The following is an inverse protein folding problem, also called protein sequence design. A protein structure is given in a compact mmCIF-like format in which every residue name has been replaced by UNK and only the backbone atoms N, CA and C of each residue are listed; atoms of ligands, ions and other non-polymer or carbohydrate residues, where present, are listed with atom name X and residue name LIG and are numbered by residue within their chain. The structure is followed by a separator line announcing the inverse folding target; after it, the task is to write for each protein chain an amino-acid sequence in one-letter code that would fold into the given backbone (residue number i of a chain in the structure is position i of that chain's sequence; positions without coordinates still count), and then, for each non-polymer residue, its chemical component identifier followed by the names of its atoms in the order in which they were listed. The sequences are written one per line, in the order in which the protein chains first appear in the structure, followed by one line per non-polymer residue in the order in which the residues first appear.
data_IF_312056470935
#
_entry.id   IF_312056470935
#
_cell.length_a   1.000
_cell.length_b   1.000
_cell.length_c   1.000
_cell.angle_alpha   90.00
_cell.angle_beta   90.00
_cell.angle_gamma   90.00
#
_symmetry.space_group_name_H-M   'P 1'
#
loop_
_entity.id
_entity.type
_entity.pdbx_description
1 polymer ?
#
# COMPACT_ATOMS: atom_id res chain seq x y z
N UNK A 1 16.46 -8.30 16.40
CA UNK A 1 15.45 -7.36 15.19
C UNK A 1 15.99 -8.17 13.82
N UNK A 2 15.08 -9.56 12.85
CA UNK A 2 15.19 -9.68 11.83
C UNK A 2 15.36 -8.42 10.69
N UNK A 3 16.20 -8.66 10.60
CA UNK A 3 16.22 -6.94 9.30
C UNK A 3 15.38 -7.84 7.81
N UNK A 4 14.52 -7.65 7.79
CA UNK A 4 13.50 -7.95 6.46
C UNK A 4 13.76 -7.24 5.43
N UNK A 5 14.21 -7.44 4.76
CA UNK A 5 14.97 -7.18 3.18
C UNK A 5 13.17 -7.53 2.33
N UNK A 6 12.73 -6.19 2.45
CA UNK A 6 11.03 -6.82 1.79
C UNK A 6 11.73 -5.89 0.07
N UNK A 7 11.37 -6.85 -0.62
CA UNK A 7 11.22 -6.24 -2.52
C UNK A 7 10.11 -4.85 -2.05
N UNK A 8 10.73 -3.96 -2.96
CA UNK A 8 9.64 -3.11 -3.16
C UNK A 8 8.55 -3.34 -4.22
N UNK A 9 8.80 -3.99 -5.39
CA UNK A 9 7.80 -4.08 -6.02
C UNK A 9 8.57 -5.68 -6.89
N UNK A 10 6.95 -6.43 -7.34
CA UNK A 10 6.99 -7.78 -8.03
C UNK A 10 6.10 -7.78 -9.14
N UNK A 11 6.37 -8.01 -10.49
CA UNK A 11 5.47 -8.26 -11.59
C UNK A 11 4.66 -9.49 -11.47
N UNK A 12 5.04 -10.47 -10.82
CA UNK A 12 4.09 -11.89 -10.80
C UNK A 12 3.51 -11.72 -9.50
N UNK A 13 3.88 -11.02 -8.36
CA UNK A 13 2.74 -10.52 -7.30
C UNK A 13 1.98 -9.70 -7.30
N UNK A 14 0.56 -10.26 -6.95
CA UNK A 14 -0.33 -9.54 -7.43
C UNK A 14 -0.93 -9.06 -5.77
N UNK A 15 -1.38 -7.87 -5.39
CA UNK A 15 -1.63 -7.55 -3.96
C UNK A 15 -3.17 -8.44 -3.45
N UNK A 16 -3.06 -8.62 -2.39
CA UNK A 16 -4.05 -9.57 -1.49
C UNK A 16 -5.09 -8.79 -0.72
N UNK A 17 -6.20 -9.25 -0.52
CA UNK A 17 -7.03 -9.00 0.57
C UNK A 17 -6.79 -9.93 1.15
N UNK A 18 -6.20 -9.68 2.52
CA UNK A 18 -6.87 -10.70 3.61
C UNK A 18 -7.84 -10.70 4.59
N UNK A 19 -8.27 -11.72 4.64
CA UNK A 19 -9.51 -12.25 5.05
C UNK A 19 -9.34 -11.77 6.84
N UNK A 20 -8.26 -12.79 7.60
CA UNK A 20 -7.96 -12.49 8.65
C UNK A 20 -6.67 -11.31 9.21
N UNK A 21 -6.35 -10.89 10.12
CA UNK A 21 -5.50 -10.35 10.90
C UNK A 21 -3.66 -11.38 10.75
N UNK A 22 -3.82 -12.95 10.84
CA UNK A 22 -3.25 -13.57 10.93
C UNK A 22 -2.41 -13.88 9.51
N UNK A 23 -3.43 -14.06 8.90
CA UNK A 23 -2.72 -14.15 7.17
C UNK A 23 -2.60 -13.02 6.85
N UNK A 24 -2.88 -11.92 7.06
CA UNK A 24 -1.79 -10.25 6.95
C UNK A 24 -0.76 -10.56 7.72
N UNK A 25 -0.10 -10.56 8.91
CA UNK A 25 0.64 -10.50 9.69
C UNK A 25 1.70 -11.72 8.91
N UNK A 26 1.28 -12.52 8.85
CA UNK A 26 2.34 -13.43 8.00
C UNK A 26 2.68 -13.46 6.54
N UNK A 27 1.89 -12.17 5.77
CA UNK A 27 2.06 -12.23 4.88
C UNK A 27 3.20 -11.40 3.89
N UNK A 28 4.33 -11.68 3.30
CA UNK A 28 5.51 -11.62 3.01
C UNK A 28 5.29 -10.63 1.43
N UNK A 29 4.74 -9.76 1.72
CA UNK A 29 4.60 -9.21 0.06
C UNK A 29 5.67 -8.11 -0.38
N UNK A 30 5.10 -7.31 -0.95
CA UNK A 30 6.16 -6.32 -1.82
C UNK A 30 5.36 -4.98 -0.75
N UNK A 31 6.49 -3.78 -0.97
CA UNK A 31 6.48 -2.86 -0.28
C UNK A 31 4.91 -2.08 -0.94
N UNK A 32 5.24 -1.92 -2.20
CA UNK A 32 3.71 -1.50 -3.30
C UNK A 32 2.67 -2.01 -2.71
N UNK A 33 2.96 -3.39 -3.10
CA UNK A 33 1.78 -4.03 -2.61
C UNK A 33 0.63 -3.85 -1.53
N UNK A 34 1.74 -4.02 -0.42
CA UNK A 34 0.99 -3.32 0.92
C UNK A 34 0.62 -2.06 1.00
N UNK A 35 0.90 -0.94 0.29
CA UNK A 35 0.19 0.13 -0.17
C UNK A 35 -1.19 -0.13 -0.84
N UNK A 36 -1.54 -0.82 -1.39
CA UNK A 36 -2.37 -1.74 -2.02
C UNK A 36 -3.48 -1.94 -1.19
N UNK A 37 -3.17 -3.15 -0.13
CA UNK A 37 -3.85 -3.85 0.56
C UNK A 37 -4.16 -3.39 1.84
N UNK A 38 -3.59 -2.19 2.31
CA UNK A 38 -3.99 -1.40 3.91
C UNK A 38 -4.05 -0.11 3.17
N UNK A 39 -3.13 0.47 3.03
CA UNK A 39 -2.24 2.16 3.26
C UNK A 39 -3.83 3.06 2.62
N UNK A 40 -4.35 2.72 1.19
CA UNK A 40 -5.66 3.31 1.05
C UNK A 40 -6.75 2.87 1.38
N UNK A 41 -7.29 2.55 2.55
CA UNK A 41 -8.03 2.04 3.10
C UNK A 41 -8.37 2.76 4.35
N UNK A 42 -7.74 3.47 5.16
CA UNK A 42 -8.17 3.80 6.11
C UNK A 42 -8.74 5.11 6.75
N UNK A 43 -9.04 6.04 5.43
CA UNK A 43 -10.37 7.11 5.55
C UNK A 43 -11.40 6.93 5.57
N UNK A 44 -12.20 5.92 5.31
CA UNK A 44 -13.52 5.66 5.60
C UNK A 44 -13.56 4.99 7.34
N UNK A 45 -12.32 4.79 7.99
CA UNK A 45 -12.52 4.29 9.06
C UNK A 45 -11.83 5.31 9.82
N UNK A 46 -11.74 6.24 9.92
CA UNK A 46 -11.13 7.67 10.38
C UNK A 46 -12.79 8.05 11.66
N UNK A 47 -12.39 7.82 13.00
CA UNK A 47 -13.53 8.16 13.62
C UNK A 47 -13.62 9.79 13.96
N UNK A 48 -12.86 10.91 13.66
CA UNK A 48 -13.24 12.48 13.79
C UNK A 48 -13.29 12.87 11.91
N UNK A 49 -13.43 14.12 12.00
CA UNK A 49 -13.95 15.01 10.28
C UNK A 49 -12.64 14.94 9.82
N UNK A 50 -11.98 16.11 10.93
CA UNK A 50 -10.46 16.41 10.65
C UNK A 50 -9.44 15.34 10.26
N UNK A 51 -9.44 13.92 10.78
CA UNK A 51 -8.64 12.54 10.68
C UNK A 51 -9.22 12.40 9.47
N UNK A 52 -10.18 11.98 8.81
CA UNK A 52 -10.71 12.15 7.43
C UNK A 52 -10.39 12.55 6.48
N UNK A 53 -10.53 14.15 6.52
CA UNK A 53 -9.56 14.94 5.96
C UNK A 53 -8.03 14.70 5.12
N UNK A 54 -7.56 14.75 6.48
CA UNK A 54 -6.09 13.96 6.09
C UNK A 54 -5.65 12.78 5.59
N UNK A 55 -6.62 12.27 6.03
CA UNK A 55 -6.61 10.83 5.52
C UNK A 55 -7.03 11.15 3.63
N UNK A 56 -7.96 11.39 3.34
CA UNK A 56 -7.97 12.51 1.61
C UNK A 56 -7.38 12.39 1.23
N UNK A 57 -6.51 13.71 1.69
CA UNK A 57 -5.55 14.65 1.24
C UNK A 57 -3.77 13.16 1.02
N UNK A 58 -3.61 12.72 2.25
CA UNK A 58 -2.61 11.40 2.06
C UNK A 58 -2.91 10.17 1.04
N UNK A 59 -4.13 10.09 1.06
CA UNK A 59 -4.69 8.70 0.02
C UNK A 59 -4.52 9.72 -1.43
N UNK A 60 -4.56 10.89 -1.78
CA UNK A 60 -4.59 11.35 -2.82
C UNK A 60 -2.92 11.52 -3.16
N UNK A 61 -2.24 11.77 -2.28
CA UNK A 61 -0.52 11.50 -2.60
C UNK A 61 -0.18 10.44 -3.19
N UNK A 62 -0.40 9.38 -2.23
CA UNK A 62 -0.19 7.98 -2.16
C UNK A 62 -0.77 7.71 -3.16
N UNK A 63 -1.79 7.61 -4.05
CA UNK A 63 -1.95 7.53 -5.34
C UNK A 63 -1.35 7.93 -5.99
N UNK A 64 -1.16 9.81 -6.13
CA UNK A 64 -0.33 10.57 -7.25
C UNK A 64 1.22 9.67 -7.43
N UNK A 65 1.93 9.40 -6.17
CA UNK A 65 3.15 8.07 -6.05
C UNK A 65 2.65 7.14 -6.68
N UNK A 66 2.56 6.25 -6.67
CA UNK A 66 2.00 5.32 -7.30
C UNK A 66 1.60 5.20 -8.43
N UNK A 67 1.16 6.20 -9.23
CA UNK A 67 0.78 6.19 -10.96
C UNK A 67 2.21 6.57 -11.20
N UNK A 68 2.90 7.45 -10.93
CA UNK A 68 4.16 7.50 -10.72
C UNK A 68 5.41 6.79 -11.06
N UNK A 69 5.00 6.25 -9.98
CA UNK A 69 6.28 4.73 -9.81
C UNK A 69 5.85 4.02 -11.30
N UNK A 70 4.27 3.69 -11.05
CA UNK A 70 4.45 2.52 -12.26
C UNK A 70 4.62 2.90 -13.70
N UNK A 71 4.50 4.50 -13.99
CA UNK A 71 4.92 4.56 -15.04
C UNK A 71 6.73 4.53 -15.56
N UNK A 72 7.44 5.15 -14.15
CA UNK A 72 8.85 4.28 -14.10
C UNK A 72 9.06 3.29 -14.39
N UNK A 73 8.44 2.73 -13.98
CA UNK A 73 8.73 1.12 -13.49
C UNK A 73 8.64 0.60 -15.24
N UNK A 74 7.47 1.04 -15.74
CA UNK A 74 6.68 0.48 -17.32
C UNK A 74 7.99 1.11 -18.17
N UNK A 75 8.61 2.63 -18.02
CA UNK A 75 9.62 3.09 -18.94
C UNK A 75 11.00 2.47 -19.33
N UNK A 76 11.58 1.44 -17.55
CA UNK A 76 12.36 1.09 -17.25
C UNK A 76 12.69 -0.76 -17.93
N UNK A 77 11.04 -1.08 -17.89
CA UNK A 77 11.32 -2.37 -18.51
C UNK A 77 11.04 -2.80 -19.55
#
# INVERSE_FOLDING_TARGET
MKKIFRLIRSPEEKPVIHKTEKEYKNHIGTSINHLYEKSLHPKDLMNTVVARELAEERDVFTRAFLMQFQREYLIES
#
